data_IF_001206445867
#
_entry.id   IF_001206445867
#
_cell.length_a   1.000
_cell.length_b   1.000
_cell.length_c   1.000
_cell.angle_alpha   90.00
_cell.angle_beta   90.00
_cell.angle_gamma   90.00
#
_symmetry.space_group_name_H-M   'P 1'
#
loop_
_entity.id
_entity.type
_entity.pdbx_description
1 polymer ?
#
# COMPACT_ATOMS: atom_id res chain seq x y z
N UNK A 1 -0.93 28.27 -13.51
CA UNK A 1 -1.63 26.88 -13.51
C UNK A 1 -0.42 26.61 -14.04
N UNK A 2 0.48 26.42 -15.37
CA UNK A 2 1.28 26.07 -16.09
C UNK A 2 2.97 25.98 -15.18
N UNK A 3 2.91 26.81 -14.51
CA UNK A 3 4.08 27.17 -13.93
C UNK A 3 4.52 26.50 -12.43
N UNK A 4 3.27 26.53 -11.87
CA UNK A 4 3.05 25.33 -10.99
C UNK A 4 2.81 23.29 -11.35
N UNK A 5 2.68 23.27 -12.25
CA UNK A 5 2.53 22.30 -13.37
C UNK A 5 3.84 22.19 -13.41
N UNK A 6 4.37 22.56 -14.11
CA UNK A 6 5.66 22.55 -14.53
C UNK A 6 6.54 22.23 -13.37
N UNK A 7 6.63 23.02 -11.94
CA UNK A 7 7.21 22.56 -11.17
C UNK A 7 6.90 21.83 -10.17
N UNK A 8 5.70 21.06 -9.99
CA UNK A 8 5.03 19.68 -9.87
C UNK A 8 5.38 18.61 -10.41
N UNK A 9 5.85 18.42 -11.89
CA UNK A 9 6.27 18.02 -12.66
C UNK A 9 7.71 17.37 -12.63
N UNK A 10 8.67 18.96 -12.06
CA UNK A 10 10.28 18.16 -12.40
C UNK A 10 10.30 17.91 -10.58
N UNK A 11 9.81 18.10 -9.99
CA UNK A 11 9.66 17.57 -8.60
C UNK A 11 9.03 16.42 -8.78
N UNK A 12 8.22 16.16 -8.92
CA UNK A 12 7.43 14.58 -9.16
C UNK A 12 8.55 13.78 -10.00
N UNK A 13 9.21 13.94 -11.21
CA UNK A 13 10.30 13.42 -12.05
C UNK A 13 11.42 13.02 -10.99
N UNK A 14 12.04 14.25 -10.23
CA UNK A 14 12.84 13.63 -9.13
C UNK A 14 12.72 12.80 -8.21
N UNK A 15 11.57 12.82 -7.27
CA UNK A 15 11.09 12.21 -6.27
C UNK A 15 10.42 10.83 -6.86
N UNK A 16 10.11 10.87 -7.84
CA UNK A 16 9.18 9.69 -8.15
C UNK A 16 10.38 8.96 -9.45
N UNK A 17 11.57 9.66 -9.59
CA UNK A 17 12.45 9.13 -10.36
C UNK A 17 13.79 8.00 -9.91
N UNK A 18 14.38 7.51 -10.90
CA UNK A 18 14.95 6.29 -10.70
C UNK A 18 16.27 6.61 -9.59
N UNK A 19 16.44 7.66 -8.63
CA UNK A 19 17.01 7.90 -6.92
C UNK A 19 16.06 7.33 -6.36
N UNK A 20 14.97 7.64 -6.31
CA UNK A 20 14.38 7.50 -5.17
C UNK A 20 13.79 6.22 -5.73
N UNK A 21 13.78 5.21 -6.50
CA UNK A 21 13.22 4.08 -6.52
C UNK A 21 14.89 2.95 -6.24
N UNK A 22 15.64 3.33 -6.77
CA UNK A 22 16.47 2.77 -5.84
C UNK A 22 17.06 2.91 -4.51
N UNK A 23 16.74 4.04 -4.17
CA UNK A 23 16.81 3.73 -2.56
C UNK A 23 15.44 2.99 -1.74
N UNK A 24 14.23 3.26 -2.32
CA UNK A 24 13.29 1.94 -1.93
C UNK A 24 13.70 0.53 -1.36
N UNK A 25 14.22 0.29 -3.18
CA UNK A 25 14.65 -1.10 -3.26
C UNK A 25 15.78 -1.40 -2.48
N UNK A 26 16.63 -0.70 -2.62
CA UNK A 26 18.32 -0.65 -1.62
C UNK A 26 17.98 -0.72 -0.76
N UNK A 27 17.32 0.08 0.09
CA UNK A 27 16.62 -0.15 1.90
C UNK A 27 16.07 -1.34 1.80
N UNK A 28 15.17 -1.67 1.21
CA UNK A 28 14.20 -2.90 1.53
C UNK A 28 15.14 -4.21 1.63
N UNK A 29 16.27 -4.52 0.54
CA UNK A 29 17.41 -5.18 0.16
C UNK A 29 18.20 -5.39 1.41
N UNK A 30 19.19 -4.01 1.45
CA UNK A 30 19.27 -3.90 2.75
C UNK A 30 18.93 -4.50 4.25
N UNK A 31 17.84 -4.03 4.32
CA UNK A 31 17.17 -5.29 5.69
C UNK A 31 16.25 -6.27 5.66
N UNK A 32 15.97 -6.73 3.95
CA UNK A 32 15.66 -8.03 3.86
C UNK A 32 16.91 -8.88 4.31
N UNK A 33 18.41 -8.40 4.11
CA UNK A 33 19.68 -9.31 4.37
C UNK A 33 20.09 -9.03 5.68
N UNK A 34 20.09 -8.14 6.27
CA UNK A 34 20.15 -7.86 7.87
C UNK A 34 18.73 -8.62 8.53
N UNK A 35 18.02 -8.68 8.10
CA UNK A 35 16.90 -9.44 8.97
C UNK A 35 17.06 -10.72 8.79
N UNK A 36 18.00 -11.13 7.93
CA UNK A 36 18.55 -12.72 7.43
C UNK A 36 16.81 -13.02 6.69
N UNK A 37 16.54 -12.73 6.17
CA UNK A 37 15.15 -12.72 5.10
C UNK A 37 13.84 -13.16 6.25
N UNK A 38 14.40 -13.03 7.66
CA UNK A 38 13.11 -13.16 8.57
C UNK A 38 11.77 -13.05 8.19
N UNK A 39 11.02 -11.90 7.74
CA UNK A 39 9.63 -11.64 7.59
C UNK A 39 9.24 -12.67 6.10
N UNK A 40 9.93 -13.06 5.58
CA UNK A 40 9.51 -14.06 4.31
C UNK A 40 9.58 -15.39 5.17
N UNK A 41 10.68 -16.17 5.38
CA UNK A 41 10.78 -17.13 6.40
C UNK A 41 9.74 -17.68 7.19
N UNK A 42 9.30 -16.34 7.90
CA UNK A 42 8.41 -16.72 9.06
C UNK A 42 7.09 -16.22 8.93
N UNK A 43 6.69 -15.90 7.24
CA UNK A 43 5.27 -15.75 6.75
C UNK A 43 3.84 -16.76 7.83
N UNK A 44 4.51 -18.08 8.05
CA UNK A 44 3.51 -18.83 8.23
C UNK A 44 2.78 -18.76 9.76
N UNK A 45 3.89 -18.45 10.89
CA UNK A 45 4.27 -17.57 11.81
C UNK A 45 3.62 -16.63 12.15
N UNK A 46 3.48 -15.82 11.02
CA UNK A 46 2.71 -14.55 11.22
C UNK A 46 1.35 -14.73 10.88
N UNK A 47 0.72 -16.01 10.04
CA UNK A 47 -0.61 -16.27 10.15
C UNK A 47 -1.24 -16.82 11.01
N UNK A 48 -0.62 -17.74 11.65
CA UNK A 48 -0.66 -18.42 13.09
C UNK A 48 -0.82 -17.08 14.36
N UNK A 49 -0.06 -16.59 14.45
CA UNK A 49 -0.50 -15.39 15.32
C UNK A 49 -1.48 -14.35 14.93
N UNK A 50 -1.49 -14.41 14.03
CA UNK A 50 -3.19 -13.42 13.33
C UNK A 50 -4.00 -14.17 13.43
N UNK A 51 -4.02 -15.65 13.27
CA UNK A 51 -5.88 -16.40 13.59
C UNK A 51 -5.81 -16.34 15.62
N UNK A 52 -4.19 -16.74 16.15
CA UNK A 52 -4.58 -17.09 17.56
C UNK A 52 -4.81 -15.85 18.32
N UNK A 53 -4.56 -14.04 18.12
CA UNK A 53 -4.97 -13.08 18.15
C UNK A 53 -6.58 -12.13 18.26
N UNK A 54 -7.39 -13.51 17.54
CA UNK A 54 -8.90 -12.45 17.55
C UNK A 54 -9.25 -12.47 18.65
N UNK A 55 -8.93 -13.60 19.76
CA UNK A 55 -9.53 -13.26 20.89
C UNK A 55 -8.58 -12.13 21.49
N UNK A 56 -9.51 -11.25 22.38
CA UNK A 56 -8.91 -10.41 23.53
C UNK A 56 -8.16 -11.10 24.48
N UNK A 57 -6.89 -10.55 24.87
CA UNK A 57 -5.88 -11.33 25.47
C UNK A 57 -5.52 -10.17 26.11
N UNK A 58 -5.63 -9.67 27.53
CA UNK A 58 -5.17 -9.09 28.62
C UNK A 58 -4.97 -7.65 28.64
N UNK A 59 -5.25 -6.97 29.73
CA UNK A 59 -5.46 -4.99 29.57
C UNK A 59 -4.13 -4.60 29.00
N UNK A 60 -3.36 -4.99 28.62
CA UNK A 60 -2.23 -4.13 28.14
C UNK A 60 -1.96 -4.53 26.51
N UNK A 61 -2.88 -4.47 25.86
CA UNK A 61 -3.26 -5.68 24.71
C UNK A 61 -3.78 -4.04 23.29
N UNK A 62 -2.99 -3.08 23.44
CA UNK A 62 -3.12 -1.88 22.49
C UNK A 62 -4.73 -1.23 22.40
N UNK A 63 -4.90 -0.67 21.06
CA UNK A 63 -6.28 0.14 20.73
C UNK A 63 -7.44 -0.97 20.61
N UNK A 64 -6.85 -1.96 19.48
CA UNK A 64 -7.54 -2.83 18.64
C UNK A 64 -7.21 -3.88 18.90
N UNK A 65 -7.96 -5.18 18.51
CA UNK A 65 -7.30 -6.39 18.70
C UNK A 65 -6.51 -6.85 17.09
N UNK A 66 -5.30 -7.26 16.95
CA UNK A 66 -4.26 -7.84 16.00
C UNK A 66 -5.34 -7.76 15.10
N UNK A 67 -6.22 -8.76 14.52
CA UNK A 67 -6.82 -9.08 13.64
C UNK A 67 -7.35 -7.64 12.58
N UNK A 68 -8.37 -6.54 14.29
CA UNK A 68 -8.29 -5.71 13.32
C UNK A 68 -7.58 -4.30 12.65
N UNK A 69 -6.11 -4.44 13.48
CA UNK A 69 -5.48 -3.88 13.32
C UNK A 69 -5.06 -4.04 11.52
N UNK A 70 -4.70 -5.41 11.43
CA UNK A 70 -4.23 -6.06 10.22
C UNK A 70 -5.17 -5.60 9.43
N UNK A 71 -6.31 -5.99 9.36
CA UNK A 71 -7.78 -5.26 8.81
C UNK A 71 -7.64 -3.88 8.16
N UNK A 72 -7.63 -3.42 9.10
CA UNK A 72 -7.37 -1.30 9.12
C UNK A 72 -6.20 -1.24 8.22
N UNK A 73 -5.16 -1.97 8.18
CA UNK A 73 -4.09 -1.53 7.77
C UNK A 73 -4.11 -1.96 5.54
N UNK A 74 -4.86 -3.37 6.30
CA UNK A 74 -5.17 -3.91 4.71
C UNK A 74 -6.03 -2.82 3.69
N UNK A 75 -7.12 -2.27 4.57
CA UNK A 75 -8.16 -1.53 4.01
C UNK A 75 -7.67 -0.59 3.70
N UNK A 76 -6.34 0.45 4.61
CA UNK A 76 -5.45 1.00 3.34
C UNK A 76 -4.65 0.52 2.19
N UNK A 77 -4.45 -0.40 2.08
CA UNK A 77 -3.27 -0.69 0.92
C UNK A 77 -3.72 -1.38 0.12
N UNK A 78 -5.17 -1.92 0.10
CA UNK A 78 -6.03 -2.63 -1.03
C UNK A 78 -6.98 -1.30 -1.63
N UNK A 79 -6.91 -1.19 -2.23
CA UNK A 79 -7.52 -0.26 -2.97
C UNK A 79 -7.17 0.11 -5.04
N UNK A 80 -7.35 1.58 -5.20
CA UNK A 80 -8.01 1.54 -6.76
C UNK A 80 -6.44 1.35 -7.37
N UNK A 81 -5.19 1.52 -6.82
CA UNK A 81 -3.64 1.19 -7.05
C UNK A 81 -3.85 -0.44 -7.21
N UNK A 82 -3.98 -1.55 -7.03
CA UNK A 82 -4.46 -3.04 -6.98
C UNK A 82 -5.08 -3.12 -8.13
N UNK A 83 -6.27 -2.17 -8.79
CA UNK A 83 -6.81 -2.26 -10.14
C UNK A 83 -6.40 -1.50 -11.15
N UNK A 84 -6.43 -0.40 -10.87
CA UNK A 84 -6.20 0.82 -11.93
C UNK A 84 -4.41 0.87 -11.97
N UNK A 85 -3.99 0.96 -10.53
CA UNK A 85 -2.53 1.05 -10.95
C UNK A 85 -2.16 -0.20 -11.97
N UNK A 86 -2.16 -1.42 -11.16
CA UNK A 86 -1.66 -2.76 -11.77
C UNK A 86 -1.95 -2.60 -13.19
N UNK A 87 -3.18 -2.44 -13.79
CA UNK A 87 -3.79 -2.74 -15.02
C UNK A 87 -2.64 -1.50 -15.93
N UNK A 88 -1.98 -0.21 -15.38
CA UNK A 88 -1.55 1.27 -15.75
C UNK A 88 -0.16 0.70 -16.07
N UNK A 89 0.54 -0.19 -15.35
CA UNK A 89 1.96 -0.70 -14.98
C UNK A 89 2.22 -1.62 -16.09
N UNK A 90 1.32 -2.26 -16.13
CA UNK A 90 1.14 -3.68 -17.37
C UNK A 90 0.78 -2.58 -18.61
N UNK A 91 0.05 -1.14 -19.16
CA UNK A 91 0.04 -1.41 -20.12
C UNK A 91 1.20 -0.08 -20.50
N UNK A 92 1.59 0.41 -19.78
CA UNK A 92 3.13 1.67 -19.79
C UNK A 92 4.45 0.66 -19.57
N UNK A 93 4.76 -0.62 -18.91
CA UNK A 93 5.72 -1.27 -18.85
C UNK A 93 5.76 -2.55 -19.47
N UNK A 94 4.76 -3.03 -20.35
CA UNK A 94 4.40 -4.16 -20.85
C UNK A 94 3.97 -5.12 -19.48
N UNK A 95 4.16 -6.69 -20.02
CA UNK A 95 3.80 -7.45 -19.07
C UNK A 95 4.49 -7.48 -17.87
N UNK A 96 5.81 -7.48 -18.27
CA UNK A 96 7.37 -7.43 -17.45
C UNK A 96 7.43 -6.98 -16.10
N UNK A 97 6.26 -5.95 -16.08
CA UNK A 97 6.24 -5.18 -14.87
C UNK A 97 5.33 -6.03 -14.11
N UNK A 98 4.90 -6.92 -13.95
CA UNK A 98 4.38 -8.15 -12.74
C UNK A 98 5.69 -8.47 -12.36
N UNK A 99 6.15 -9.24 -13.08
CA UNK A 99 7.82 -9.91 -12.30
C UNK A 99 8.16 -9.12 -11.19
N UNK A 100 8.71 -7.86 -11.98
CA UNK A 100 9.07 -6.40 -10.99
C UNK A 100 8.45 -6.19 -9.80
N UNK A 101 7.44 -6.45 -9.65
CA UNK A 101 6.24 -6.35 -8.87
C UNK A 101 5.76 -6.96 -7.73
N UNK A 102 6.42 -8.34 -8.15
CA UNK A 102 6.04 -9.53 -7.13
C UNK A 102 7.61 -9.25 -6.63
N UNK A 103 8.86 -8.93 -7.33
CA UNK A 103 10.22 -8.77 -6.58
C UNK A 103 10.18 -7.43 -5.31
N UNK A 104 9.27 -6.34 -5.98
CA UNK A 104 9.42 -5.39 -5.25
C UNK A 104 8.58 -5.54 -3.73
N UNK A 105 7.51 -6.58 -4.31
CA UNK A 105 7.02 -6.46 -2.77
C UNK A 105 7.65 -7.73 -1.90
N UNK A 106 8.29 -8.35 -2.44
CA UNK A 106 9.06 -9.49 -1.61
C UNK A 106 10.15 -8.65 -1.08
N UNK A 107 10.52 -7.67 -1.14
CA UNK A 107 11.40 -6.59 -0.96
C UNK A 107 11.23 -5.92 0.49
N UNK A 108 10.33 -5.22 0.09
CA UNK A 108 9.21 -4.52 0.62
C UNK A 108 8.36 -5.21 1.95
N UNK A 109 8.41 -6.47 1.96
CA UNK A 109 7.89 -6.72 3.19
C UNK A 109 9.13 -6.90 4.49
N UNK A 110 10.39 -6.65 4.55
CA UNK A 110 11.25 -6.60 5.23
C UNK A 110 11.16 -5.10 5.47
N UNK A 111 11.49 -4.39 4.55
CA UNK A 111 10.96 -2.52 5.15
C UNK A 111 9.61 -2.52 6.09
N UNK A 112 8.64 -2.84 5.43
CA UNK A 112 7.29 -2.95 5.99
C UNK A 112 7.35 -3.58 7.91
N UNK A 113 7.78 -5.16 7.78
CA UNK A 113 8.25 -5.21 8.94
C UNK A 113 8.95 -4.41 9.86
N UNK A 114 10.15 -3.99 9.20
CA UNK A 114 10.86 -2.68 10.29
C UNK A 114 10.39 -1.47 10.82
N UNK A 115 9.45 -1.17 10.03
CA UNK A 115 8.35 0.11 10.27
C UNK A 115 7.54 -0.13 11.08
N UNK A 116 6.84 -1.78 11.35
CA UNK A 116 6.07 -1.50 12.48
C UNK A 116 6.21 -2.22 13.61
N UNK A 117 7.67 -2.75 13.91
CA UNK A 117 8.32 -2.81 14.57
C UNK A 117 8.99 -1.47 15.16
N UNK A 118 9.30 -0.49 14.46
CA UNK A 118 9.71 0.50 15.03
C UNK A 118 8.38 1.55 15.63
N UNK A 119 7.49 1.27 15.33
CA UNK A 119 6.32 2.10 15.11
C UNK A 119 5.96 1.27 16.75
N UNK A 120 5.81 0.28 17.21
CA UNK A 120 5.47 -0.45 17.99
C UNK A 120 6.54 -0.20 19.36
N UNK A 121 8.01 -0.10 19.08
CA UNK A 121 8.75 -0.62 19.92
C UNK A 121 9.11 2.05 20.28
N UNK A 122 8.50 2.35 19.44
CA UNK A 122 8.38 3.69 20.07
C UNK A 122 7.18 4.86 20.16
N UNK A 123 6.31 4.11 19.83
CA UNK A 123 4.87 4.49 20.20
C UNK A 123 4.79 5.35 21.61
N UNK A 124 3.59 6.18 21.69
CA UNK A 124 3.67 6.61 23.24
C UNK A 124 1.99 6.52 23.46
N UNK A 125 1.60 6.82 24.87
CA UNK A 125 0.20 7.24 25.28
C UNK A 125 -0.41 8.58 25.00
N UNK A 126 -1.01 8.99 24.14
CA UNK A 126 -1.42 10.47 24.58
C UNK A 126 -2.64 10.74 25.50
N UNK A 127 -2.66 11.86 25.78
CA UNK A 127 -3.46 12.83 26.68
C UNK A 127 -5.09 12.01 26.69
N UNK A 128 -5.94 10.77 25.80
CA UNK A 128 -6.64 10.54 25.54
C UNK A 128 -6.57 9.30 26.09
N UNK A 129 -5.51 8.50 26.34
CA UNK A 129 -4.84 6.40 26.80
C UNK A 129 -5.02 5.98 25.39
N UNK A 130 -4.81 6.70 24.09
CA UNK A 130 -4.80 6.03 23.14
C UNK A 130 -3.12 5.63 22.49
N UNK A 131 -2.82 4.71 22.17
CA UNK A 131 -1.64 4.59 21.46
C UNK A 131 -1.18 5.21 20.19
N UNK A 132 -0.10 6.59 20.30
CA UNK A 132 0.12 6.60 18.91
C UNK A 132 1.39 5.98 18.85
N UNK A 133 1.59 6.15 16.93
CA UNK A 133 2.82 5.61 17.22
C UNK A 133 3.07 5.77 15.36
N UNK A 134 4.21 5.74 14.90
CA UNK A 134 4.55 5.71 13.40
C UNK A 134 6.06 6.39 13.24
N UNK A 135 6.43 6.76 12.06
CA UNK A 135 7.68 6.90 11.39
C UNK A 135 8.01 8.24 12.58
N UNK A 136 6.91 9.53 12.31
CA UNK A 136 6.92 10.79 13.33
C UNK A 136 7.60 10.27 14.35
N UNK A 137 7.29 9.69 15.16
CA UNK A 137 7.53 9.13 16.39
C UNK A 137 8.51 8.19 16.78
N UNK A 138 9.21 7.16 15.98
CA UNK A 138 10.39 6.62 15.87
C UNK A 138 11.23 7.73 15.26
N UNK A 139 11.24 8.41 14.29
CA UNK A 139 12.37 9.69 14.16
C UNK A 139 12.61 10.47 15.58
N UNK A 140 11.90 10.31 16.28
CA UNK A 140 11.90 11.64 17.69
C UNK A 140 12.54 11.00 18.23
N UNK A 141 11.96 9.71 18.59
CA UNK A 141 12.16 9.05 19.79
C UNK A 141 12.97 7.91 20.21
N UNK A 142 13.84 7.74 18.84
CA UNK A 142 14.52 6.50 18.37
C UNK A 142 16.03 7.18 18.38
N UNK A 143 16.17 8.42 17.30
CA UNK A 143 17.24 9.08 16.54
C UNK A 143 18.19 9.91 17.37
N UNK A 144 17.13 10.64 18.33
CA UNK A 144 16.84 11.10 18.70
C UNK A 144 16.89 12.97 18.40
N UNK A 145 16.84 13.94 19.28
CA UNK A 145 16.51 15.43 19.84
C UNK A 145 16.68 16.23 17.75
N UNK A 146 17.99 15.75 17.75
CA UNK A 146 18.97 16.32 16.53
C UNK A 146 17.94 15.76 15.22
N UNK A 147 17.49 14.69 15.34
CA UNK A 147 16.44 14.18 13.78
C UNK A 147 15.03 14.57 14.19
N UNK A 148 14.04 15.64 15.08
CA UNK A 148 13.19 15.61 15.55
C UNK A 148 12.23 16.23 14.01
N UNK A 149 13.11 17.28 13.27
CA UNK A 149 12.76 17.93 12.21
C UNK A 149 12.21 17.57 11.17
N UNK A 150 12.92 16.17 11.07
CA UNK A 150 12.85 15.10 10.21
C UNK A 150 11.10 14.61 10.18
N UNK A 151 10.93 14.31 11.25
CA UNK A 151 10.03 13.18 11.85
C UNK A 151 8.71 14.33 11.46
N UNK A 152 8.97 16.25 12.48
CA UNK A 152 7.97 16.97 11.95
C UNK A 152 7.61 17.21 10.56
N UNK A 153 8.55 16.62 9.37
CA UNK A 153 8.46 17.10 7.69
C UNK A 153 7.94 15.64 7.55
N UNK A 154 8.08 15.13 7.81
CA UNK A 154 7.42 13.27 7.41
C UNK A 154 5.55 13.34 8.17
N UNK A 155 5.34 13.88 9.20
CA UNK A 155 4.06 14.06 9.37
C UNK A 155 3.70 15.45 8.95
N UNK A 156 4.18 16.22 8.19
CA UNK A 156 3.46 17.36 7.35
C UNK A 156 3.15 16.62 5.91
N UNK A 157 3.99 15.95 5.38
CA UNK A 157 3.90 14.90 3.81
C UNK A 157 3.21 14.33 4.39
N UNK A 158 3.03 13.09 5.23
CA UNK A 158 2.06 12.50 5.33
C UNK A 158 0.67 12.95 5.29
N UNK A 159 0.71 13.67 6.10
CA UNK A 159 -0.62 14.57 6.16
C UNK A 159 -1.30 14.93 5.17
N UNK A 160 -0.48 15.42 3.99
CA UNK A 160 -0.58 16.09 2.80
C UNK A 160 -1.36 14.97 1.89
N UNK A 161 0.05 14.09 1.65
CA UNK A 161 -0.52 12.99 1.16
C UNK A 161 -1.53 11.72 1.29
N UNK A 162 -1.66 11.47 2.50
CA UNK A 162 -3.07 11.15 2.96
C UNK A 162 -4.19 11.31 1.94
N UNK A 163 -4.41 12.63 2.10
CA UNK A 163 -5.28 13.16 1.23
C UNK A 163 -5.35 12.88 -0.29
N UNK A 164 -4.24 12.75 -0.92
CA UNK A 164 -4.02 12.20 -2.22
C UNK A 164 -4.70 10.44 -2.39
N UNK A 165 -3.12 9.81 -1.80
CA UNK A 165 -3.47 8.47 -1.88
C UNK A 165 -5.10 7.75 -1.39
N UNK A 166 -5.02 8.30 -0.33
CA UNK A 166 -6.03 7.49 0.87
C UNK A 166 -7.20 8.29 0.79
N UNK A 167 -7.78 9.61 -0.12
CA UNK A 167 -8.91 10.09 -0.07
C UNK A 167 -9.30 10.56 -2.37
N UNK A 168 -8.88 11.38 -2.17
CA UNK A 168 -9.41 12.16 -3.35
C UNK A 168 -9.25 11.38 -4.56
N UNK A 169 -7.82 10.46 -5.05
CA UNK A 169 -7.70 9.48 -5.97
C UNK A 169 -8.64 8.29 -5.90
N UNK A 170 -9.05 8.04 -4.67
CA UNK A 170 -9.76 6.51 -4.33
C UNK A 170 -11.50 6.84 -5.09
N UNK A 171 -11.67 8.25 -3.81
CA UNK A 171 -13.51 8.72 -4.19
C UNK A 171 -13.53 8.83 -5.62
N UNK A 172 -12.77 9.81 -6.41
CA UNK A 172 -12.82 9.70 -7.63
C UNK A 172 -12.73 8.38 -8.47
N UNK A 173 -11.99 7.38 -8.61
CA UNK A 173 -12.21 6.55 -9.65
C UNK A 173 -13.54 5.71 -8.91
N UNK A 174 -13.56 5.49 -7.95
CA UNK A 174 -15.81 5.24 -7.55
C UNK A 174 -16.60 5.97 -8.37
N UNK A 175 -16.30 7.18 -8.44
CA UNK A 175 -17.06 8.15 -8.96
C UNK A 175 -17.37 8.29 -10.74
N UNK A 176 -16.44 7.98 -11.08
CA UNK A 176 -15.85 7.47 -12.28
C UNK A 176 -16.57 6.07 -12.65
N UNK A 177 -16.14 5.08 -12.19
CA UNK A 177 -17.11 3.86 -12.23
C UNK A 177 -18.43 3.80 -12.37
N UNK A 178 -19.08 4.85 -11.42
CA UNK A 178 -20.27 4.82 -11.29
C UNK A 178 -21.44 5.83 -12.29
N UNK A 179 -20.39 6.39 -12.81
CA UNK A 179 -20.52 7.70 -13.99
C UNK A 179 -21.12 6.52 -15.32
N UNK A 180 -19.83 6.24 -15.08
CA UNK A 180 -19.64 5.21 -16.38
C UNK A 180 -20.83 4.49 -16.54
N UNK A 181 -21.03 3.32 -15.32
CA UNK A 181 -21.96 2.24 -15.67
C UNK A 181 -23.17 2.30 -15.42
N UNK A 182 -23.79 2.93 -14.66
CA UNK A 182 -24.70 3.52 -14.20
C UNK A 182 -25.20 5.06 -14.31
N UNK A 183 -24.62 5.89 -15.09
CA UNK A 183 -25.01 7.58 -15.30
C UNK A 183 -24.72 8.09 -14.13
N UNK A 184 -24.12 7.71 -12.71
CA UNK A 184 -24.70 8.68 -11.59
C UNK A 184 -23.57 9.95 -11.20
N UNK A 185 -24.20 11.07 -11.49
CA UNK A 185 -23.26 12.03 -11.72
C UNK A 185 -22.55 11.70 -10.63
N UNK A 186 -20.75 12.56 -10.48
CA UNK A 186 -19.90 12.92 -9.41
C UNK A 186 -20.14 13.16 -8.15
N UNK A 187 -21.28 14.25 -7.98
CA UNK A 187 -21.27 14.82 -6.98
C UNK A 187 -22.50 13.91 -5.97
N UNK A 188 -22.86 13.46 -6.55
CA UNK A 188 -24.03 12.39 -5.95
C UNK A 188 -23.08 11.10 -5.32
N UNK A 189 -22.62 10.46 -6.34
CA UNK A 189 -21.24 9.77 -5.58
C UNK A 189 -20.44 10.16 -4.07
N UNK A 190 -20.02 11.52 -4.22
CA UNK A 190 -18.96 12.00 -3.98
C UNK A 190 -19.82 12.22 -2.16
N UNK A 191 -21.22 12.70 -2.07
CA UNK A 191 -22.07 13.10 -0.86
C UNK A 191 -22.20 11.81 -0.35
N UNK A 192 -22.37 11.16 -1.03
CA UNK A 192 -23.08 9.18 -0.83
C UNK A 192 -21.92 8.70 0.35
N UNK A 193 -20.60 8.70 -0.27
CA UNK A 193 -19.13 8.29 0.13
C UNK A 193 -18.73 9.07 1.29
N UNK A 194 -19.09 10.58 1.25
CA UNK A 194 -19.27 11.55 2.55
C UNK A 194 -19.75 11.05 3.24
N UNK A 195 -20.85 10.87 3.55
CA UNK A 195 -21.99 10.22 4.60
C UNK A 195 -21.59 8.99 5.43
N UNK A 196 -21.21 7.93 4.30
CA UNK A 196 -20.56 6.66 4.38
C UNK A 196 -19.50 6.32 5.05
N UNK A 197 -18.54 6.83 4.44
CA UNK A 197 -17.31 7.09 5.33
C UNK A 197 -16.94 8.23 6.85
N UNK A 198 -17.84 9.39 7.01
CA UNK A 198 -18.37 10.46 8.05
C UNK A 198 -18.45 9.06 9.02
N UNK A 199 -19.87 7.97 9.14
CA UNK A 199 -20.09 7.40 9.50
C UNK A 199 -19.31 6.64 10.47
N UNK A 200 -18.05 5.99 9.82
CA UNK A 200 -16.93 5.15 10.07
C UNK A 200 -15.99 6.02 10.78
N UNK A 201 -15.59 6.90 10.39
CA UNK A 201 -14.54 7.90 10.80
C UNK A 201 -15.00 8.47 12.57
N UNK A 202 -15.88 8.88 12.39
CA UNK A 202 -16.59 9.57 14.00
C UNK A 202 -16.67 8.83 14.75
N UNK A 203 -16.71 7.52 14.32
CA UNK A 203 -16.50 6.10 16.08
C UNK A 203 -15.01 6.03 16.34
N UNK A 204 -14.40 6.94 15.90
CA UNK A 204 -12.53 6.82 15.82
C UNK A 204 -11.84 5.38 15.43
N UNK A 205 -10.71 4.82 16.02
CA UNK A 205 -10.00 3.80 15.91
C UNK A 205 -10.68 2.35 15.82
N UNK A 206 -11.31 2.26 17.16
CA UNK A 206 -12.06 1.14 17.38
C UNK A 206 -13.00 0.67 16.10
N UNK A 207 -14.23 1.74 15.82
CA UNK A 207 -15.19 1.55 14.72
C UNK A 207 -14.41 1.35 13.39
N UNK A 208 -13.33 1.97 12.94
CA UNK A 208 -12.78 1.99 12.01
C UNK A 208 -12.29 0.31 11.76
N UNK A 209 -11.80 -0.37 13.21
CA UNK A 209 -11.16 -1.79 13.04
C UNK A 209 -12.15 -2.31 13.12
N UNK A 210 -13.56 -2.60 13.60
CA UNK A 210 -14.30 -3.28 13.68
C UNK A 210 -15.28 -3.55 11.94
N UNK A 211 -15.55 -2.04 11.35
CA UNK A 211 -16.13 -2.03 9.82
C UNK A 211 -14.51 -2.72 9.06
N UNK A 212 -13.23 -2.42 8.89
CA UNK A 212 -12.46 -2.78 8.31
C UNK A 212 -12.53 -4.53 8.53
N UNK A 213 -12.75 -5.14 9.50
CA UNK A 213 -12.35 -6.36 9.91
C UNK A 213 -13.59 -7.11 9.45
N UNK A 214 -14.81 -6.61 9.15
CA UNK A 214 -15.97 -7.17 8.42
C UNK A 214 -15.88 -6.95 6.60
N UNK A 215 -15.81 -5.71 6.25
CA UNK A 215 -15.43 -5.43 5.05
C UNK A 215 -14.35 -6.28 4.38
N UNK A 216 -12.86 -6.08 4.80
CA UNK A 216 -11.36 -6.13 4.11
C UNK A 216 -11.97 -7.90 3.61
N UNK A 217 -12.20 -8.67 4.45
CA UNK A 217 -12.40 -9.77 4.19
C UNK A 217 -13.09 -10.26 3.00
N UNK A 218 -14.44 -10.13 3.31
CA UNK A 218 -15.31 -9.73 1.92
C UNK A 218 -15.10 -9.83 0.85
N UNK A 219 -14.23 -8.24 0.78
CA UNK A 219 -13.58 -7.43 -0.67
C UNK A 219 -12.76 -8.68 -1.20
N UNK A 220 -11.24 -8.76 -0.51
CA UNK A 220 -10.71 -9.66 -0.87
C UNK A 220 -10.96 -11.18 -1.04
N UNK A 221 -11.61 -11.78 -0.30
CA UNK A 221 -12.04 -13.06 -0.97
C UNK A 221 -12.95 -12.89 -1.96
N UNK A 222 -14.12 -11.82 -2.28
CA UNK A 222 -14.45 -11.89 -3.68
C UNK A 222 -14.35 -11.40 -4.72
N UNK A 223 -13.09 -10.58 -4.43
CA UNK A 223 -11.87 -10.16 -5.90
C UNK A 223 -11.46 -11.65 -5.89
N UNK A 224 -10.13 -12.06 -5.49
CA UNK A 224 -10.12 -13.19 -5.70
C UNK A 224 -10.80 -14.28 -6.22
N UNK A 225 -11.77 -14.81 -5.95
CA UNK A 225 -12.81 -15.64 -6.48
C UNK A 225 -13.37 -15.61 -7.83
N UNK A 226 -13.67 -14.24 -7.88
CA UNK A 226 -14.26 -13.53 -9.44
C UNK A 226 -12.35 -13.80 -10.28
N UNK A 227 -11.57 -13.69 -9.99
CA UNK A 227 -10.46 -13.30 -10.75
C UNK A 227 -10.01 -14.96 -10.88
N UNK A 228 -10.22 -15.99 -10.14
CA UNK A 228 -10.01 -17.42 -10.08
C UNK A 228 -10.80 -18.14 -11.00
N UNK A 229 -12.38 -17.70 -11.24
CA UNK A 229 -13.19 -17.97 -12.43
C UNK A 229 -13.07 -17.36 -13.11
N UNK A 230 -12.60 -16.08 -13.69
CA UNK A 230 -11.88 -15.99 -15.18
C UNK A 230 -10.82 -16.84 -15.42
N UNK A 231 -9.83 -16.68 -14.62
CA UNK A 231 -8.66 -18.05 -14.85
C UNK A 231 -8.81 -18.78 -15.35
N UNK A 232 -9.70 -19.65 -14.27
CA UNK A 232 -9.90 -21.18 -14.64
C UNK A 232 -10.92 -20.97 -15.80
N UNK A 233 -11.69 -19.57 -16.58
CA UNK A 233 -13.07 -19.97 -17.78
C UNK A 233 -11.49 -20.02 -19.15
N UNK A 234 -10.31 -19.13 -18.68
CA UNK A 234 -9.88 -18.86 -19.39
C UNK A 234 -8.19 -19.78 -19.20
N UNK A 235 -8.31 -20.95 -18.89
CA UNK A 235 -7.31 -21.81 -18.53
C UNK A 235 -6.07 -22.35 -19.58
N UNK A 236 -6.52 -22.21 -20.95
CA UNK A 236 -5.46 -22.30 -21.93
C UNK A 236 -4.72 -21.47 -21.65
N UNK A 237 -5.00 -20.27 -21.58
CA UNK A 237 -3.90 -18.93 -21.53
C UNK A 237 -3.29 -19.08 -20.65
N UNK A 238 -3.54 -19.52 -19.25
CA UNK A 238 -2.25 -19.21 -18.46
C UNK A 238 -0.85 -19.86 -18.31
N UNK A 239 -0.49 -20.45 -19.08
CA UNK A 239 0.97 -20.91 -19.56
C UNK A 239 1.68 -20.02 -19.90
N UNK A 240 0.68 -19.57 -21.07
CA UNK A 240 1.61 -18.39 -22.19
C UNK A 240 1.27 -16.89 -21.53
N UNK A 241 0.75 -16.70 -20.64
CA UNK A 241 0.76 -14.94 -19.66
C UNK A 241 1.58 -15.29 -18.59
N UNK A 242 1.87 -16.25 -18.37
CA UNK A 242 3.09 -16.55 -17.36
C UNK A 242 4.43 -16.26 -18.26
N UNK A 243 4.75 -17.10 -19.17
CA UNK A 243 5.24 -17.00 -20.17
C UNK A 243 5.65 -15.50 -20.39
N UNK A 244 4.98 -14.66 -21.08
CA UNK A 244 4.92 -13.30 -21.44
C UNK A 244 5.10 -12.56 -20.08
N UNK A 245 4.86 -12.77 -18.67
CA UNK A 245 5.31 -11.73 -17.26
C UNK A 245 6.74 -12.27 -17.41
N UNK A 246 7.70 -13.62 -17.36
CA UNK A 246 9.02 -13.84 -17.58
C UNK A 246 9.78 -13.38 -18.78
N UNK A 247 9.21 -13.34 -19.96
CA UNK A 247 10.14 -13.36 -21.37
C UNK A 247 10.45 -11.71 -21.51
N UNK A 248 9.14 -11.10 -20.87
CA UNK A 248 9.15 -9.40 -21.22
C UNK A 248 9.91 -8.62 -19.99
N UNK A 249 10.17 -9.66 -19.12
CA UNK A 249 10.75 -9.09 -17.92
C UNK A 249 12.45 -9.04 -18.17
N UNK A 250 12.60 -9.84 -19.05
CA UNK A 250 14.09 -10.14 -19.16
C UNK A 250 14.62 -10.12 -20.60
N UNK A 251 13.47 -9.40 -21.67
CA UNK A 251 13.49 -9.63 -23.23
C UNK A 251 15.03 -8.71 -23.43
N UNK A 252 15.76 -8.97 -24.60
CA UNK A 252 16.94 -8.33 -24.63
C UNK A 252 17.03 -6.61 -25.51
N UNK A 253 15.41 -6.79 -25.84
CA UNK A 253 14.96 -4.88 -26.48
C UNK A 253 15.02 -4.41 -24.97
N UNK A 254 14.89 -4.78 -23.66
CA UNK A 254 15.08 -4.06 -22.63
C UNK A 254 16.65 -3.97 -22.11
N UNK A 255 17.50 -4.63 -22.82
CA UNK A 255 18.82 -4.33 -22.78
C UNK A 255 19.53 -2.89 -22.94
N UNK A 256 18.76 -2.31 -24.18
CA UNK A 256 19.10 -0.56 -24.12
C UNK A 256 18.08 0.22 -23.40
N UNK A 257 17.75 -0.46 -21.99
CA UNK A 257 17.48 0.15 -20.72
C UNK A 257 16.20 1.05 -20.56
N UNK A 258 16.04 1.51 -21.85
CA UNK A 258 14.24 1.72 -21.98
C UNK A 258 12.75 0.99 -21.34
N UNK A 259 12.73 -0.41 -21.66
CA UNK A 259 11.78 -0.93 -21.71
C UNK A 259 11.75 -1.90 -19.77
N UNK A 260 12.61 -2.15 -19.50
CA UNK A 260 13.35 -2.92 -18.71
C UNK A 260 13.21 -1.99 -17.28
N UNK A 261 13.72 -0.99 -17.62
CA UNK A 261 13.82 0.45 -17.23
C UNK A 261 12.64 0.80 -16.49
N UNK A 262 11.57 1.14 -18.03
CA UNK A 262 9.86 1.19 -17.71
C UNK A 262 9.16 0.49 -17.09
N UNK A 263 9.60 -1.07 -17.28
CA UNK A 263 8.50 -1.61 -16.16
C UNK A 263 9.21 -1.76 -14.90
N UNK A 264 10.35 -1.82 -14.50
CA UNK A 264 10.69 -1.44 -13.37
C UNK A 264 10.23 -0.21 -12.32
N UNK A 265 10.40 0.61 -13.92
CA UNK A 265 9.63 2.27 -13.00
C UNK A 265 8.41 2.18 -12.55
N UNK A 266 7.77 1.38 -13.70
CA UNK A 266 6.13 1.27 -13.62
C UNK A 266 5.52 0.46 -12.26
N UNK A 267 6.44 -0.61 -11.96
CA UNK A 267 6.06 -1.75 -10.94
C UNK A 267 6.59 -0.99 -9.49
N UNK A 268 7.25 -0.20 -9.74
CA UNK A 268 7.71 0.76 -8.18
C UNK A 268 6.66 1.67 -7.98
N UNK A 269 6.48 2.42 -9.13
CA UNK A 269 5.88 3.53 -9.04
C UNK A 269 4.51 3.45 -8.78
N UNK A 270 4.11 2.54 -9.15
CA UNK A 270 2.43 1.87 -8.98
C UNK A 270 2.44 0.40 -8.16
#
# INVERSE_FOLDING_TARGET
>A
MEAISNFVSEINGLVWGPPMLVMILGVGLFLSIGLKLMPIMKLGAGFRLMWSGRARGDEDDGDIPPFQALMTALSATVGTGNIAGVATAVFLGGPGALFWMWLTALVGMATKYSEAVLAVRFREVDERGNHVGGPMYYIRNGLGSKWAWLGILFAVFASVAAFGIGNTVQANSVADVLETNFGLPHWVTGVILMVLVGMVLIGGIKRIGQVASALVPFMAVSYVLIGLIVLAINANQIPEAISMVFSYAFSPAAAEGGFAGAAVWAAIRF
#
